data_IF_522131331528
#
_entry.id   IF_522131331528
#
_cell.length_a   1.000
_cell.length_b   1.000
_cell.length_c   1.000
_cell.angle_alpha   90.00
_cell.angle_beta   90.00
_cell.angle_gamma   90.00
#
_symmetry.space_group_name_H-M   'P 1'
#
loop_
_entity.id
_entity.type
_entity.pdbx_description
1 polymer ?
#
# COMPACT_ATOMS: atom_id res chain seq x y z
N UNK A 1 -22.83 -18.86 24.82
CA UNK A 1 -21.36 -19.43 25.24
C UNK A 1 -20.80 -17.66 24.36
N UNK A 2 -20.24 -17.28 25.46
CA UNK A 2 -20.11 -15.72 25.53
C UNK A 2 -18.37 -15.63 24.87
N UNK A 3 -18.33 -14.53 23.58
CA UNK A 3 -17.19 -14.35 23.14
C UNK A 3 -17.16 -13.32 24.37
N UNK A 4 -15.59 -13.29 24.82
CA UNK A 4 -14.82 -11.65 25.35
C UNK A 4 -14.28 -11.14 24.11
N UNK A 5 -14.89 -10.08 23.69
CA UNK A 5 -13.81 -8.81 22.94
C UNK A 5 -13.34 -8.08 24.06
N UNK A 6 -11.71 -8.32 24.28
CA UNK A 6 -10.93 -7.18 24.56
C UNK A 6 -10.05 -7.20 23.55
N UNK A 7 -10.09 -5.64 22.72
CA UNK A 7 -9.51 -5.19 22.13
C UNK A 7 -8.40 -4.42 23.16
N UNK A 8 -7.50 -4.84 23.36
CA UNK A 8 -6.38 -3.89 24.35
C UNK A 8 -5.96 -3.24 23.31
N UNK A 9 -6.17 -2.11 23.21
CA UNK A 9 -5.21 -1.44 22.22
C UNK A 9 -3.65 -1.54 23.31
N UNK A 10 -2.71 -2.19 22.47
CA UNK A 10 -1.70 -2.66 22.71
C UNK A 10 -1.01 -1.09 21.43
N UNK A 11 -0.37 -0.04 22.34
CA UNK A 11 0.57 0.82 21.98
C UNK A 11 1.92 -0.41 21.85
N UNK A 12 2.24 -0.69 20.65
CA UNK A 12 3.33 -1.28 20.33
C UNK A 12 4.49 0.01 20.27
N UNK A 13 5.19 0.25 21.34
CA UNK A 13 6.14 1.30 20.93
C UNK A 13 6.89 0.58 19.68
N UNK A 14 6.83 1.76 18.85
CA UNK A 14 7.68 1.65 17.50
C UNK A 14 8.93 1.79 18.38
N UNK A 15 9.40 0.63 18.47
CA UNK A 15 10.84 0.48 18.65
C UNK A 15 11.93 1.22 17.37
N UNK A 16 12.76 2.07 18.15
CA UNK A 16 13.83 3.06 17.80
C UNK A 16 14.56 1.77 17.45
N UNK A 17 14.46 1.64 16.40
CA UNK A 17 15.77 0.71 15.59
C UNK A 17 16.39 2.04 15.36
N UNK A 18 17.40 2.22 15.54
CA UNK A 18 19.24 3.32 15.90
C UNK A 18 18.40 3.52 14.49
N UNK A 19 18.34 4.92 14.29
CA UNK A 19 17.84 5.80 13.20
C UNK A 19 19.03 6.24 11.57
N UNK A 20 19.77 5.02 11.66
CA UNK A 20 20.19 4.75 10.22
C UNK A 20 19.54 3.60 9.40
N UNK A 21 18.93 2.84 9.67
CA UNK A 21 17.82 2.06 8.68
C UNK A 21 16.83 2.51 8.27
N UNK A 22 15.92 3.33 8.93
CA UNK A 22 14.85 3.92 8.86
C UNK A 22 14.79 4.84 7.66
N UNK A 23 16.20 5.77 7.62
CA UNK A 23 16.68 6.79 6.50
C UNK A 23 17.26 5.92 5.30
N UNK A 24 17.25 4.43 4.89
CA UNK A 24 17.09 3.53 3.65
C UNK A 24 15.90 3.62 3.31
N UNK A 25 15.08 3.06 4.20
CA UNK A 25 13.34 2.84 3.76
C UNK A 25 12.66 3.81 2.92
N UNK A 26 13.06 5.27 3.42
CA UNK A 26 12.21 6.76 2.69
C UNK A 26 12.75 7.02 1.45
N UNK A 27 14.58 6.72 1.25
CA UNK A 27 14.76 6.75 0.09
C UNK A 27 14.88 5.89 -1.48
N UNK A 28 14.26 4.51 -1.29
CA UNK A 28 13.76 3.39 -2.27
C UNK A 28 12.39 3.96 -2.62
N UNK A 29 11.82 4.22 -3.74
CA UNK A 29 10.61 4.27 -4.40
C UNK A 29 10.37 3.01 -4.28
N UNK A 30 10.77 2.03 -4.81
CA UNK A 30 10.78 0.48 -5.09
C UNK A 30 11.91 -0.61 -5.19
N UNK A 31 12.03 -1.92 -4.74
CA UNK A 31 13.08 -2.32 -4.50
C UNK A 31 12.91 -3.95 -4.74
N UNK A 32 14.01 -4.44 -5.53
CA UNK A 32 13.57 -5.89 -5.45
C UNK A 32 14.67 -6.61 -4.43
N UNK A 33 13.61 -7.82 -4.18
CA UNK A 33 14.67 -8.53 -3.02
C UNK A 33 15.05 -10.34 -3.31
N UNK A 34 15.79 -10.68 -3.22
CA UNK A 34 15.60 -12.44 -2.79
C UNK A 34 15.04 -12.52 -1.78
N UNK A 35 14.10 -13.54 -1.45
CA UNK A 35 13.71 -14.48 -0.14
C UNK A 35 14.52 -14.18 0.79
N UNK A 36 15.60 -14.48 0.87
CA UNK A 36 16.48 -14.30 1.59
C UNK A 36 17.03 -13.24 2.43
N UNK A 37 17.43 -12.53 1.48
CA UNK A 37 17.48 -10.75 2.19
C UNK A 37 16.05 -10.22 3.07
N UNK A 38 14.95 -10.48 2.08
CA UNK A 38 13.83 -10.10 3.17
C UNK A 38 13.31 -10.92 4.29
N UNK A 39 14.04 -12.07 4.29
CA UNK A 39 13.57 -12.92 5.84
C UNK A 39 15.00 -12.36 6.75
N UNK A 40 16.13 -12.20 6.36
CA UNK A 40 17.24 -11.11 7.18
C UNK A 40 16.24 -10.09 7.89
N UNK A 41 15.45 -9.20 7.03
CA UNK A 41 14.77 -8.32 7.42
C UNK A 41 13.54 -8.57 8.25
N UNK A 42 12.39 -9.43 7.62
CA UNK A 42 11.68 -9.78 8.36
C UNK A 42 11.62 -11.50 8.90
N UNK A 43 12.17 -11.62 10.01
CA UNK A 43 12.32 -13.37 10.39
C UNK A 43 11.10 -13.48 10.77
N UNK A 44 10.92 -15.26 10.41
CA UNK A 44 9.82 -15.90 10.45
C UNK A 44 9.20 -15.81 12.00
N UNK A 45 7.96 -16.00 12.23
CA UNK A 45 7.03 -15.96 12.76
C UNK A 45 7.15 -14.59 13.77
N UNK A 46 7.27 -13.62 12.85
CA UNK A 46 7.50 -12.68 13.30
C UNK A 46 6.24 -11.63 12.30
N UNK A 47 5.41 -10.74 13.15
CA UNK A 47 4.09 -10.16 12.41
C UNK A 47 4.80 -8.93 11.96
N UNK A 48 4.67 -8.39 11.23
CA UNK A 48 4.79 -7.17 10.82
C UNK A 48 4.19 -6.17 9.10
N UNK A 49 4.24 -4.69 9.88
CA UNK A 49 3.40 -4.30 8.59
C UNK A 49 4.27 -3.15 7.74
N UNK A 50 3.97 -3.14 6.61
CA UNK A 50 4.43 -2.50 5.59
C UNK A 50 3.43 -1.36 5.25
N UNK A 51 4.15 0.04 5.07
CA UNK A 51 3.73 0.67 4.63
C UNK A 51 3.87 1.05 3.14
N UNK A 52 2.76 0.41 1.97
CA UNK A 52 3.46 -0.10 0.72
C UNK A 52 2.74 -1.47 0.59
N UNK A 53 2.78 -1.56 -1.08
CA UNK A 53 2.54 -3.05 -1.66
C UNK A 53 3.65 -3.97 -1.26
N UNK A 54 3.41 -4.87 -1.33
CA UNK A 54 4.41 -6.25 -1.38
C UNK A 54 3.77 -7.07 -1.78
N UNK A 55 4.84 -7.13 -3.12
CA UNK A 55 4.29 -8.33 -4.39
C UNK A 55 5.55 -9.39 -4.59
N UNK A 56 4.59 -10.79 -4.46
CA UNK A 56 5.88 -11.87 -3.90
C UNK A 56 5.72 -12.99 -5.53
N UNK A 57 6.51 -13.37 -6.17
CA UNK A 57 6.49 -14.51 -6.49
C UNK A 57 7.35 -15.69 -6.66
N UNK A 58 6.96 -16.73 -6.69
CA UNK A 58 7.15 -17.54 -6.38
C UNK A 58 7.99 -18.24 -7.78
N UNK A 59 9.14 -19.12 -7.96
CA UNK A 59 9.41 -19.41 -9.02
C UNK A 59 9.90 -20.98 -8.31
N UNK A 60 9.75 -21.31 -7.40
CA UNK A 60 10.00 -22.98 -6.75
C UNK A 60 9.87 -22.90 -5.38
N UNK A 61 9.38 -24.37 -4.68
CA UNK A 61 8.87 -24.84 -3.79
C UNK A 61 7.47 -24.01 -3.38
N UNK A 62 7.28 -23.93 -2.26
CA UNK A 62 6.17 -23.45 -1.52
C UNK A 62 6.10 -22.53 -0.01
N UNK A 63 5.81 -21.52 0.11
CA UNK A 63 5.34 -20.98 1.43
C UNK A 63 3.52 -20.75 2.22
N UNK A 64 3.89 -21.39 3.42
CA UNK A 64 2.45 -20.75 4.19
C UNK A 64 2.96 -19.55 4.86
N UNK A 65 2.14 -18.63 5.08
CA UNK A 65 1.73 -17.33 4.74
C UNK A 65 0.69 -16.81 5.74
N UNK A 66 0.48 -15.64 6.62
CA UNK A 66 -1.04 -15.05 7.18
C UNK A 66 -1.41 -13.75 6.57
N UNK A 67 -2.01 -13.29 6.15
CA UNK A 67 -2.23 -11.74 5.96
C UNK A 67 -3.45 -11.60 6.75
N UNK A 68 -3.01 -10.84 8.09
CA UNK A 68 -3.83 -10.20 9.52
C UNK A 68 -4.15 -11.66 9.50
N UNK A 69 -5.61 -12.65 9.89
CA UNK A 69 -5.80 -13.51 10.33
C UNK A 69 -6.17 -14.67 9.56
N UNK A 70 -6.08 -14.46 8.37
CA UNK A 70 -5.88 -15.50 7.42
C UNK A 70 -4.81 -16.45 7.07
N UNK A 71 -4.84 -17.22 6.49
CA UNK A 71 -3.65 -18.62 6.29
C UNK A 71 -3.91 -18.48 4.53
N UNK A 72 -2.93 -18.40 4.02
CA UNK A 72 -2.74 -18.53 2.35
C UNK A 72 -1.28 -19.46 2.53
N UNK A 73 -1.43 -20.19 1.03
CA UNK A 73 -0.52 -20.99 0.88
C UNK A 73 -0.09 -20.28 -0.89
N UNK A 74 1.20 -20.24 -1.38
CA UNK A 74 1.34 -20.29 -2.73
C UNK A 74 2.69 -21.38 -2.95
N UNK A 75 2.41 -21.41 -4.24
CA UNK A 75 3.17 -22.28 -4.40
C UNK A 75 4.28 -22.13 -5.93
N UNK A 76 5.03 -22.58 -6.52
CA UNK A 76 5.41 -22.46 -7.92
C UNK A 76 5.08 -21.98 -8.54
N UNK A 77 5.17 -20.62 -9.50
CA UNK A 77 4.35 -20.26 -10.82
C UNK A 77 3.47 -19.15 -10.34
N UNK A 78 3.13 -18.66 -9.00
CA UNK A 78 2.08 -18.43 -8.18
C UNK A 78 2.70 -17.26 -7.99
N UNK A 79 2.01 -15.83 -7.77
CA UNK A 79 2.21 -14.80 -7.22
C UNK A 79 0.97 -14.31 -6.16
N UNK A 80 1.55 -13.44 -5.40
CA UNK A 80 0.81 -13.01 -4.24
C UNK A 80 0.66 -11.37 -4.30
N UNK A 81 0.09 -10.60 -3.81
CA UNK A 81 0.00 -9.18 -3.53
C UNK A 81 -1.05 -8.98 -2.26
N UNK A 82 0.41 -7.88 -1.16
CA UNK A 82 -0.13 -7.79 0.20
C UNK A 82 -0.25 -6.33 0.09
N UNK A 83 -1.90 -5.97 0.11
CA UNK A 83 -1.83 -4.85 0.36
C UNK A 83 -1.09 -3.44 1.30
N UNK A 84 -1.07 -2.49 1.86
CA UNK A 84 -0.95 -1.53 2.48
C UNK A 84 -1.85 -1.80 3.65
N UNK A 85 -0.70 -1.77 5.07
CA UNK A 85 -1.38 -1.97 6.23
C UNK A 85 -2.09 -2.89 6.23
N UNK A 86 -1.83 -4.26 5.84
CA UNK A 86 -1.88 -5.69 6.06
C UNK A 86 -1.05 -6.16 6.91
N UNK A 87 -0.76 -7.02 7.86
CA UNK A 87 0.02 -7.50 8.83
C UNK A 87 0.29 -8.63 7.60
N UNK A 88 1.87 -9.16 7.75
CA UNK A 88 2.02 -10.21 7.19
C UNK A 88 2.60 -11.38 8.14
N UNK A 89 2.83 -12.15 8.19
CA UNK A 89 3.68 -13.05 9.23
C UNK A 89 3.72 -14.55 7.89
N UNK A 90 5.24 -14.93 8.00
CA UNK A 90 5.53 -16.25 7.17
C UNK A 90 5.86 -17.05 8.16
N UNK A 91 4.69 -18.74 8.38
CA UNK A 91 4.28 -19.18 9.04
C UNK A 91 5.59 -20.65 8.88
N UNK A 92 5.63 -20.78 7.52
CA UNK A 92 6.54 -22.24 6.98
C UNK A 92 7.39 -21.93 5.75
N UNK A 93 7.66 -22.25 5.21
CA UNK A 93 8.66 -22.75 3.75
C UNK A 93 9.00 -23.82 3.54
N UNK A 94 9.09 -24.30 2.33
CA UNK A 94 9.65 -25.67 1.70
C UNK A 94 11.61 -24.80 1.75
N UNK A 95 12.38 -26.39 1.72
CA UNK A 95 13.90 -26.00 2.08
C UNK A 95 14.51 -24.99 0.67
N UNK A 96 13.75 -25.47 -0.50
CA UNK A 96 13.81 -25.36 -1.71
C UNK A 96 13.50 -24.27 -2.51
N UNK A 97 12.84 -23.39 -1.29
CA UNK A 97 11.87 -21.94 -1.96
C UNK A 97 12.78 -21.00 -2.31
N UNK A 98 12.29 -20.91 -4.07
CA UNK A 98 12.58 -19.54 -4.46
C UNK A 98 11.64 -18.57 -4.72
N UNK A 99 11.87 -17.55 -3.89
CA UNK A 99 10.57 -16.53 -4.15
C UNK A 99 11.26 -15.45 -4.20
N UNK A 100 10.81 -14.10 -4.88
CA UNK A 100 11.17 -12.81 -5.20
C UNK A 100 10.56 -12.14 -4.93
N UNK A 101 10.31 -10.97 -4.09
CA UNK A 101 9.70 -9.92 -3.41
C UNK A 101 10.31 -8.53 -3.98
N UNK A 102 8.82 -7.92 -4.41
CA UNK A 102 9.31 -6.84 -4.98
C UNK A 102 8.53 -5.72 -3.89
N UNK A 103 8.77 -4.64 -3.56
CA UNK A 103 7.96 -3.44 -2.45
C UNK A 103 7.78 -2.03 -3.24
N UNK A 104 7.06 -1.67 -3.01
CA UNK A 104 6.41 -0.38 -3.78
C UNK A 104 5.97 0.78 -2.40
N UNK A 105 6.75 1.33 -2.11
CA UNK A 105 6.46 2.26 -0.72
C UNK A 105 5.25 2.92 -1.42
N UNK A 106 4.08 3.71 -0.25
CA UNK A 106 2.97 4.51 -0.48
C UNK A 106 3.45 5.55 -1.35
N UNK A 107 4.44 6.37 -0.88
CA UNK A 107 4.80 7.54 -1.72
C UNK A 107 5.42 7.10 -3.20
N UNK A 108 5.86 5.93 -3.71
CA UNK A 108 6.00 5.49 -4.68
C UNK A 108 4.66 5.59 -5.28
N UNK A 109 3.80 4.52 -4.69
CA UNK A 109 2.43 4.37 -5.52
C UNK A 109 1.57 5.54 -5.80
N UNK A 110 1.90 6.59 -5.04
CA UNK A 110 1.01 8.07 -5.19
C UNK A 110 1.78 8.60 -6.44
N UNK A 111 2.44 8.27 -6.91
CA UNK A 111 3.26 9.11 -7.97
C UNK A 111 2.80 8.80 -9.36
N UNK A 112 2.01 7.76 -9.12
CA UNK A 112 1.66 6.97 -10.55
C UNK A 112 0.14 7.34 -10.37
N UNK A 113 0.02 7.39 -12.15
CA UNK A 113 -0.96 8.87 -12.87
C UNK A 113 -2.29 7.36 -12.57
N UNK A 114 -2.39 6.44 -12.33
CA UNK A 114 -3.28 5.83 -11.72
C UNK A 114 -4.40 5.81 -10.92
N UNK A 115 -5.43 5.68 -10.96
CA UNK A 115 -6.43 5.40 -10.17
C UNK A 115 -6.53 4.46 -9.25
N UNK A 116 -6.97 4.30 -7.98
CA UNK A 116 -6.55 3.18 -7.64
C UNK A 116 -8.20 1.95 -7.89
N UNK A 117 -8.43 1.17 -8.75
CA UNK A 117 -9.30 0.36 -8.97
C UNK A 117 -9.58 -0.35 -7.20
N UNK A 118 -10.87 0.29 -6.66
CA UNK A 118 -11.14 -0.39 -5.49
C UNK A 118 -11.69 -1.98 -5.78
N UNK A 119 -11.90 -2.51 -6.95
CA UNK A 119 -12.55 -3.91 -7.33
C UNK A 119 -11.60 -4.44 -7.50
N UNK A 120 -10.23 -4.48 -8.11
CA UNK A 120 -9.22 -5.05 -8.37
C UNK A 120 -8.60 -5.13 -6.60
N UNK A 121 -8.37 -4.11 -6.17
CA UNK A 121 -8.08 -4.16 -4.30
C UNK A 121 -8.65 -4.97 -3.65
N UNK A 122 -9.90 -4.95 -3.96
CA UNK A 122 -11.14 -5.73 -3.35
C UNK A 122 -10.66 -7.39 -3.05
N UNK A 123 -10.58 -7.92 -4.62
CA UNK A 123 -9.78 -8.63 -5.46
C UNK A 123 -8.90 -9.58 -4.57
N UNK A 124 -7.79 -8.82 -4.64
CA UNK A 124 -6.33 -8.78 -3.65
C UNK A 124 -6.80 -8.97 -2.73
N UNK A 125 -7.68 -8.12 -1.61
CA UNK A 125 -7.53 -8.86 -0.37
C UNK A 125 -8.26 -9.93 0.24
N UNK A 126 -9.31 -10.09 -1.01
CA UNK A 126 -10.00 -12.23 -0.60
C UNK A 126 -9.16 -13.02 -1.26
N UNK A 127 -8.20 -12.96 -2.27
CA UNK A 127 -7.28 -13.55 -3.04
C UNK A 127 -6.58 -13.20 -3.38
N UNK A 128 -5.61 -12.92 -2.54
CA UNK A 128 -4.38 -12.61 -2.42
C UNK A 128 -3.01 -13.10 -3.50
N UNK A 129 -3.52 -14.25 -3.55
CA UNK A 129 -2.62 -15.36 -4.47
C UNK A 129 -3.32 -15.77 -5.60
N UNK A 130 -2.65 -15.82 -6.66
CA UNK A 130 -2.61 -16.04 -8.06
C UNK A 130 -1.83 -16.54 -8.74
N UNK A 131 -2.40 -17.78 -9.79
CA UNK A 131 -1.49 -18.03 -10.51
C UNK A 131 -1.34 -17.52 -12.09
N UNK A 132 0.01 -17.38 -11.96
CA UNK A 132 0.64 -16.68 -13.45
C UNK A 132 0.81 -17.51 -14.72
N UNK A 133 0.12 -17.26 -15.81
CA UNK A 133 0.94 -18.16 -17.27
C UNK A 133 1.81 -18.39 -17.61
N UNK A 134 2.78 -18.81 -17.77
CA UNK A 134 3.94 -19.44 -18.27
C UNK A 134 4.80 -18.46 -19.13
N UNK A 135 4.19 -17.60 -20.25
CA UNK A 135 4.40 -16.31 -20.61
C UNK A 135 4.91 -15.28 -20.04
N UNK A 136 3.86 -14.92 -19.26
CA UNK A 136 4.20 -14.08 -17.98
C UNK A 136 5.49 -14.16 -17.00
N UNK A 137 4.85 -15.42 -16.59
CA UNK A 137 6.46 -15.84 -15.83
C UNK A 137 7.95 -15.69 -16.50
N UNK A 138 8.23 -15.82 -17.60
CA UNK A 138 9.11 -15.88 -18.35
C UNK A 138 9.52 -14.26 -18.65
N UNK A 139 8.24 -13.37 -19.01
CA UNK A 139 8.59 -11.68 -19.26
C UNK A 139 8.92 -11.34 -17.42
N UNK A 140 8.57 -11.81 -16.86
CA UNK A 140 8.90 -11.18 -15.68
C UNK A 140 10.05 -11.46 -15.16
N UNK A 141 10.65 -12.81 -15.43
CA UNK A 141 12.53 -13.22 -14.97
C UNK A 141 13.19 -12.15 -15.75
N UNK A 142 13.13 -12.13 -17.63
CA UNK A 142 13.37 -11.28 -17.91
C UNK A 142 13.82 -9.42 -17.66
N UNK A 143 12.43 -8.94 -17.65
CA UNK A 143 12.31 -7.88 -16.70
C UNK A 143 13.21 -7.65 -15.15
N UNK A 144 12.80 -8.52 -14.68
CA UNK A 144 14.14 -9.13 -13.08
C UNK A 144 15.18 -8.77 -13.24
N UNK A 145 15.80 -9.64 -14.17
CA UNK A 145 17.38 -9.83 -14.51
C UNK A 145 17.93 -7.99 -15.76
N UNK A 146 16.92 -7.64 -15.96
CA UNK A 146 17.41 -6.35 -16.66
C UNK A 146 17.20 -5.31 -15.36
N UNK A 147 16.39 -5.50 -14.62
CA UNK A 147 16.42 -4.71 -13.42
C UNK A 147 17.62 -4.68 -12.56
N UNK A 148 18.28 -6.15 -12.29
CA UNK A 148 19.53 -6.54 -11.52
C UNK A 148 20.63 -5.90 -12.29
N UNK A 149 20.71 -5.41 -13.46
CA UNK A 149 22.35 -5.01 -14.52
C UNK A 149 21.88 -3.52 -14.39
N UNK A 150 21.14 -2.77 -14.09
CA UNK A 150 21.04 -1.30 -13.60
C UNK A 150 20.72 -0.99 -12.09
N UNK A 151 21.56 -1.66 -11.43
CA UNK A 151 21.70 -1.66 -9.96
C UNK A 151 22.73 -0.65 -9.51
N UNK A 152 22.33 0.67 -9.81
CA UNK A 152 23.18 2.17 -9.39
C UNK A 152 23.64 3.30 -10.13
N UNK A 153 23.68 4.00 -10.12
CA UNK A 153 24.73 5.42 -9.94
C UNK A 153 23.81 6.39 -10.73
N UNK A 154 22.50 6.91 -11.31
CA UNK A 154 22.40 7.57 -11.66
C UNK A 154 20.95 7.49 -11.39
N UNK A 155 20.72 9.02 -11.65
CA UNK A 155 19.12 9.49 -11.96
C UNK A 155 18.19 8.64 -12.87
N UNK A 156 18.79 8.73 -13.93
CA UNK A 156 18.27 8.02 -15.05
C UNK A 156 17.93 6.53 -14.93
N UNK A 157 19.16 5.69 -14.29
CA UNK A 157 19.01 4.77 -14.14
C UNK A 157 18.23 3.79 -13.13
N UNK A 158 17.66 5.08 -11.91
CA UNK A 158 16.65 4.42 -11.57
C UNK A 158 15.49 4.70 -11.57
N UNK A 159 15.48 5.62 -12.41
CA UNK A 159 14.32 6.16 -13.20
C UNK A 159 13.49 4.72 -14.24
N UNK A 160 14.76 4.40 -14.57
CA UNK A 160 14.58 2.64 -15.76
C UNK A 160 14.49 1.63 -15.21
N UNK A 161 15.31 1.55 -13.51
CA UNK A 161 14.90 0.50 -12.53
C UNK A 161 13.57 0.41 -12.13
N UNK A 162 12.95 2.01 -11.41
CA UNK A 162 11.31 1.84 -11.27
C UNK A 162 10.15 1.55 -12.14
N UNK A 163 10.68 1.81 -13.66
CA UNK A 163 9.84 1.35 -14.94
C UNK A 163 10.01 -0.11 -15.02
N UNK A 164 11.10 -0.75 -14.72
CA UNK A 164 11.09 -2.24 -15.17
C UNK A 164 10.16 -2.93 -13.91
N UNK A 165 10.39 -2.27 -12.82
CA UNK A 165 9.64 -2.61 -11.66
C UNK A 165 7.88 -2.47 -11.55
N UNK A 166 7.62 -1.58 -11.88
CA UNK A 166 6.35 -1.20 -12.78
C UNK A 166 5.97 -2.12 -13.19
N UNK A 167 6.89 -2.49 -14.73
CA UNK A 167 6.21 -3.49 -15.55
C UNK A 167 6.00 -4.73 -15.23
N UNK A 168 6.89 -5.19 -14.04
CA UNK A 168 6.63 -6.54 -13.62
C UNK A 168 5.28 -6.51 -12.92
N UNK A 169 5.03 -5.26 -11.56
CA UNK A 169 4.16 -5.28 -10.67
C UNK A 169 2.59 -5.29 -12.15
N UNK A 170 2.51 -4.48 -12.93
CA UNK A 170 1.37 -4.70 -14.22
C UNK A 170 1.10 -6.16 -14.49
N UNK A 171 1.95 -6.89 -15.02
CA UNK A 171 1.80 -8.62 -15.00
C UNK A 171 1.61 -9.09 -14.34
N UNK A 172 2.01 -8.83 -12.90
CA UNK A 172 1.41 -9.52 -11.92
C UNK A 172 -0.18 -9.37 -11.63
N UNK A 173 -0.56 -7.57 -11.74
CA UNK A 173 -1.97 -6.51 -11.33
C UNK A 173 -2.51 -7.64 -12.65
N UNK A 174 -2.14 -7.78 -13.46
CA UNK A 174 -3.06 -8.11 -15.16
C UNK A 174 -3.57 -9.86 -14.84
N UNK A 175 -2.42 -10.07 -14.05
CA UNK A 175 -2.89 -11.57 -13.91
C UNK A 175 -4.02 -11.83 -12.75
N UNK A 176 -4.46 -10.82 -12.12
CA UNK A 176 -5.46 -10.69 -10.85
C UNK A 176 -6.46 -10.51 -11.74
N UNK A 177 -6.23 -9.42 -12.32
CA UNK A 177 -7.93 -9.03 -13.18
C UNK A 177 -8.76 -10.39 -13.71
N UNK A 178 -7.41 -11.33 -14.41
CA UNK A 178 -7.89 -12.31 -15.85
C UNK A 178 -8.31 -13.31 -14.64
N UNK A 179 -7.41 -13.35 -13.59
CA UNK A 179 -8.16 -14.32 -12.91
C UNK A 179 -9.69 -15.22 -12.55
N UNK A 180 -10.07 -16.05 -12.86
CA UNK A 180 -11.83 -16.57 -13.21
C UNK A 180 -12.13 -15.95 -11.79
N UNK A 181 -13.08 -15.45 -11.47
CA UNK A 181 -14.15 -15.17 -10.32
C UNK A 181 -14.46 -15.97 -9.90
N UNK A 182 -13.52 -16.34 -8.52
CA UNK A 182 -13.79 -17.90 -7.70
C UNK A 182 -15.17 -17.13 -6.43
N UNK A 183 -16.62 -17.71 -7.30
CA UNK A 183 -17.06 -17.24 -6.39
C UNK A 183 -17.19 -15.72 -5.99
N UNK A 184 -17.75 -14.59 -7.05
CA UNK A 184 -17.79 -13.37 -7.01
C UNK A 184 -19.31 -13.63 -6.53
N UNK A 185 -19.47 -13.47 -4.78
CA UNK A 185 -20.60 -13.20 -4.01
C UNK A 185 -20.75 -12.21 -4.48
N UNK A 186 -22.44 -11.64 -4.58
CA UNK A 186 -22.52 -10.21 -5.18
C UNK A 186 -22.35 -9.08 -3.69
N UNK A 187 -21.16 -8.17 -3.83
CA UNK A 187 -21.61 -7.24 -3.05
C UNK A 187 -22.53 -6.85 -1.88
N UNK A 188 -21.71 -6.80 -0.72
CA UNK A 188 -22.87 -6.58 0.20
C UNK A 188 -23.04 -5.48 0.54
N UNK A 189 -24.55 -4.84 1.09
CA UNK A 189 -24.76 -3.35 1.05
C UNK A 189 -23.61 -2.59 1.34
N UNK A 190 -23.35 -3.12 2.35
CA UNK A 190 -21.86 -2.35 3.08
C UNK A 190 -20.50 -2.43 2.01
N UNK A 191 -20.13 -3.42 1.34
CA UNK A 191 -19.11 -3.10 0.68
C UNK A 191 -19.51 -2.15 -0.83
N UNK A 192 -20.72 -2.17 -0.90
CA UNK A 192 -20.94 -1.46 -2.04
C UNK A 192 -21.39 0.33 -1.62
N UNK A 193 -21.82 0.02 -0.34
CA UNK A 193 -21.45 1.74 0.33
C UNK A 193 -20.18 2.01 0.35
N UNK A 194 -19.26 1.34 0.78
CA UNK A 194 -17.88 1.64 0.83
C UNK A 194 -16.75 2.05 -0.02
N UNK A 195 -17.32 1.06 -1.50
CA UNK A 195 -17.08 1.51 -2.56
C UNK A 195 -17.27 2.64 -3.03
N UNK A 196 -18.61 3.10 -2.81
CA UNK A 196 -19.11 4.49 -3.44
C UNK A 196 -18.71 5.45 -2.35
N UNK A 197 -18.35 5.24 -0.92
CA UNK A 197 -17.42 5.88 -0.24
C UNK A 197 -16.27 6.23 -0.96
N UNK A 198 -15.81 5.40 -0.99
CA UNK A 198 -13.97 5.22 -2.00
C UNK A 198 -14.11 6.29 -3.28
N UNK A 199 -15.29 6.15 -3.61
CA UNK A 199 -15.56 6.77 -5.54
C UNK A 199 -15.61 8.57 -4.99
N UNK A 200 -16.35 8.73 -3.78
CA UNK A 200 -16.90 9.78 -3.39
C UNK A 200 -15.63 10.98 -3.05
N UNK A 201 -14.66 9.92 -2.41
CA UNK A 201 -13.26 10.26 -1.65
C UNK A 201 -12.61 10.59 -3.04
N UNK A 202 -12.48 10.20 -3.66
CA UNK A 202 -11.59 10.23 -4.51
C UNK A 202 -11.80 11.54 -5.74
N UNK A 203 -13.16 11.74 -5.43
CA UNK A 203 -13.72 13.47 -6.88
C UNK A 203 -13.49 14.71 -5.32
N UNK A 204 -13.43 14.18 -4.18
CA UNK A 204 -13.81 15.59 -3.38
C UNK A 204 -12.86 15.94 -2.24
N UNK A 205 -11.72 14.87 -1.97
CA UNK A 205 -10.56 14.80 -1.26
C UNK A 205 -10.03 16.36 -1.00
N UNK A 206 -9.97 16.59 -1.80
CA UNK A 206 -9.20 18.39 -2.13
C UNK A 206 -9.85 19.45 -1.36
N UNK A 207 -11.00 19.06 -1.57
CA UNK A 207 -12.37 20.03 -0.63
C UNK A 207 -12.67 20.04 0.32
N UNK A 208 -13.35 18.48 0.24
CA UNK A 208 -13.81 17.97 1.58
C UNK A 208 -13.25 17.28 2.41
N UNK A 209 -12.98 17.54 3.71
CA UNK A 209 -12.94 16.25 4.41
C UNK A 209 -13.59 16.14 5.72
N UNK A 210 -14.60 16.60 5.88
CA UNK A 210 -16.09 16.01 6.88
C UNK A 210 -16.48 14.99 6.92
N UNK A 211 -16.72 13.64 7.64
CA UNK A 211 -17.49 12.83 7.02
C UNK A 211 -18.77 13.39 7.49
N UNK A 212 -19.01 14.04 7.52
CA UNK A 212 -20.26 14.86 7.48
C UNK A 212 -20.89 14.97 5.83
N UNK A 213 -20.16 15.44 5.38
CA UNK A 213 -20.43 15.38 3.67
C UNK A 213 -20.47 14.33 2.98
N UNK A 214 -19.28 13.66 3.25
CA UNK A 214 -19.84 11.95 2.70
C UNK A 214 -20.88 11.25 2.66
N UNK A 215 -21.41 11.23 4.37
CA UNK A 215 -22.96 10.65 4.66
C UNK A 215 -24.20 11.13 3.92
N UNK A 216 -23.84 12.64 4.13
CA UNK A 216 -24.81 13.44 3.43
C UNK A 216 -24.70 12.90 1.68
N UNK A 217 -24.00 12.67 1.16
CA UNK A 217 -24.15 12.60 -0.06
C UNK A 217 -24.05 11.02 -0.79
N UNK A 218 -23.95 10.48 0.68
CA UNK A 218 -24.60 8.77 0.49
C UNK A 218 -25.82 8.49 1.10
N UNK A 219 -27.05 9.49 1.63
CA UNK A 219 -28.05 10.17 2.14
C UNK A 219 -27.94 8.69 3.13
N UNK A 220 -26.47 8.24 3.85
CA UNK A 220 -26.94 8.13 5.21
C UNK A 220 -26.10 8.99 6.54
N UNK A 221 -26.47 8.19 8.00
CA UNK A 221 -25.62 9.32 8.86
C UNK A 221 -24.21 8.95 9.01
N UNK A 222 -23.28 10.06 9.36
CA UNK A 222 -22.22 9.81 9.65
C UNK A 222 -21.92 8.60 10.35
N UNK A 223 -22.35 8.54 11.82
CA UNK A 223 -22.37 7.29 12.20
C UNK A 223 -21.98 5.91 11.61
N UNK A 224 -23.32 5.85 10.83
CA UNK A 224 -23.24 4.52 10.05
C UNK A 224 -22.44 4.05 9.08
N UNK A 225 -22.15 5.39 7.89
CA UNK A 225 -20.72 5.32 7.31
C UNK A 225 -19.37 4.89 7.81
N UNK A 226 -19.27 5.33 8.71
CA UNK A 226 -17.80 5.73 9.47
C UNK A 226 -17.73 3.91 10.18
N UNK A 227 -18.86 3.44 10.46
CA UNK A 227 -18.61 2.00 11.31
C UNK A 227 -18.90 1.15 10.21
N UNK A 228 -19.75 1.37 8.79
CA UNK A 228 -19.29 0.25 8.25
C UNK A 228 -18.02 0.48 7.03
N UNK A 229 -17.71 1.80 7.19
CA UNK A 229 -16.52 1.63 5.99
C UNK A 229 -15.28 1.34 7.00
N UNK A 230 -15.32 1.63 8.65
CA UNK A 230 -14.29 0.87 8.97
C UNK A 230 -14.18 -0.80 9.69
N UNK A 231 -15.81 -1.45 9.58
CA UNK A 231 -15.73 -2.52 9.57
C UNK A 231 -15.48 -3.29 8.26
N UNK A 232 -15.17 -3.08 7.41
CA UNK A 232 -14.85 -3.38 5.80
C UNK A 232 -13.47 -3.19 5.47
N UNK A 233 -13.15 -1.96 6.15
CA UNK A 233 -12.03 -1.45 5.87
C UNK A 233 -10.58 -1.65 6.95
N UNK A 234 -11.32 -1.93 7.92
CA UNK A 234 -10.41 -1.66 9.35
C UNK A 234 -10.03 -0.18 9.86
N UNK A 235 -10.05 0.75 8.96
CA UNK A 235 -9.68 2.42 8.93
C UNK A 235 -11.10 2.95 9.06
N UNK A 236 -10.58 4.09 9.69
CA UNK A 236 -11.87 5.17 10.05
C UNK A 236 -12.18 6.02 8.87
N UNK A 237 -13.13 6.26 8.31
CA UNK A 237 -12.88 7.85 7.29
C UNK A 237 -12.06 8.36 7.62
N UNK A 238 -11.80 9.14 8.70
CA UNK A 238 -10.86 10.00 8.96
C UNK A 238 -9.38 9.90 8.58
N UNK A 239 -8.94 8.66 8.72
CA UNK A 239 -7.70 7.92 8.30
C UNK A 239 -7.63 8.01 7.21
N UNK A 240 -8.82 7.77 6.36
CA UNK A 240 -8.22 7.76 4.91
C UNK A 240 -8.55 9.28 4.07
N UNK A 241 -9.56 10.25 4.77
CA UNK A 241 -9.02 11.43 3.97
C UNK A 241 -8.10 12.03 4.90
N UNK A 242 -7.54 11.95 5.72
CA UNK A 242 -5.82 12.24 6.18
C UNK A 242 -4.83 11.99 4.96
N UNK A 243 -5.00 10.33 4.99
CA UNK A 243 -3.95 9.63 4.51
C UNK A 243 -3.72 10.55 3.06
N UNK A 244 -5.10 10.56 2.45
CA UNK A 244 -5.28 10.92 0.92
C UNK A 244 -4.60 12.48 0.65
N UNK A 245 -4.87 13.06 2.05
CA UNK A 245 -4.57 14.29 1.98
C UNK A 245 -2.90 14.87 2.24
N UNK A 246 -2.57 13.83 2.88
CA UNK A 246 -1.06 13.75 3.03
C UNK A 246 -0.48 13.50 1.81
N UNK A 247 -0.68 12.48 0.96
CA UNK A 247 -0.50 11.47 -0.15
C UNK A 247 -0.27 12.75 -0.84
N UNK A 248 -1.21 13.54 -1.16
CA UNK A 248 -1.16 14.36 -2.24
C UNK A 248 0.08 16.26 -1.71
N UNK A 249 -0.44 16.29 -0.21
CA UNK A 249 0.49 17.43 0.09
C UNK A 249 1.80 16.56 -0.29
N UNK A 250 2.66 15.54 -0.11
CA UNK A 250 3.48 14.96 -0.19
C UNK A 250 4.21 15.30 -1.76
N UNK A 251 2.92 14.63 -2.63
CA UNK A 251 3.35 14.64 -4.24
C UNK A 251 3.57 16.24 -4.47
N UNK A 252 2.60 17.41 -4.25
CA UNK A 252 3.21 18.85 -4.62
C UNK A 252 4.09 19.28 -3.72
N UNK A 253 4.94 18.85 -2.75
CA UNK A 253 6.06 19.36 -1.91
C UNK A 253 7.31 18.54 -3.20
N UNK A 254 7.07 17.48 -3.70
CA UNK A 254 8.03 16.82 -4.82
C UNK A 254 8.41 17.48 -6.18
N UNK A 255 7.48 17.43 -6.89
CA UNK A 255 7.25 17.86 -7.76
C UNK A 255 6.35 19.34 -8.17
N UNK A 256 6.28 19.86 -7.63
CA UNK A 256 5.90 21.28 -8.05
C UNK A 256 6.89 22.47 -7.21
N UNK A 257 7.19 23.59 -7.53
CA UNK A 257 7.84 25.01 -6.93
C UNK A 257 6.97 25.85 -5.99
N UNK A 258 5.81 25.10 -6.26
CA UNK A 258 4.53 26.06 -4.99
C UNK A 258 5.11 26.17 -3.52
N UNK A 259 5.17 27.25 -3.42
CA UNK A 259 4.82 27.94 -1.83
C UNK A 259 4.47 26.61 -1.20
N UNK A 260 4.93 26.62 0.21
CA UNK A 260 3.85 26.12 1.33
C UNK A 260 2.13 26.69 1.42
N UNK A 261 2.16 28.23 1.52
CA UNK A 261 1.43 28.67 0.99
C UNK A 261 0.45 27.88 0.18
N UNK A 262 0.73 28.19 -1.17
CA UNK A 262 -0.29 27.73 -2.13
C UNK A 262 -0.21 25.92 -2.16
N UNK A 263 0.07 25.68 -1.50
CA UNK A 263 -0.32 23.57 -1.15
C UNK A 263 -1.13 23.81 -0.13
N UNK A 264 -0.97 24.84 1.07
CA UNK A 264 -2.44 24.88 1.55
C UNK A 264 -3.35 25.39 1.34
N UNK A 265 -3.51 26.17 0.66
CA UNK A 265 -4.79 26.96 0.08
C UNK A 265 -5.23 26.21 -1.24
N UNK A 266 -4.60 25.15 -2.25
CA UNK A 266 -4.59 23.98 -2.93
C UNK A 266 -5.58 23.35 -2.29
N UNK A 267 -5.35 22.66 -0.95
CA UNK A 267 -5.71 21.53 -0.20
C UNK A 267 -6.55 21.99 0.22
N UNK A 268 -7.15 23.16 0.61
CA UNK A 268 -8.18 23.85 1.52
C UNK A 268 -8.10 23.70 2.93
N UNK A 269 -6.83 24.42 3.56
CA UNK A 269 -6.89 24.59 4.43
C UNK A 269 -7.16 25.79 5.32
N UNK A 270 -7.34 26.09 6.20
CA UNK A 270 -7.80 27.43 6.53
C UNK A 270 -6.58 28.18 6.96
N UNK A 271 -5.49 28.10 6.75
CA UNK A 271 -3.99 28.82 6.78
C UNK A 271 -2.66 27.49 6.79
N UNK A 272 -2.16 28.42 6.53
CA UNK A 272 -0.81 27.55 6.18
C UNK A 272 -0.25 26.63 7.44
N UNK A 273 -0.11 27.56 8.74
CA UNK A 273 -0.02 27.07 9.79
C UNK A 273 -0.95 25.86 10.54
N UNK A 274 -2.05 25.93 9.96
CA UNK A 274 -2.83 24.90 10.07
C UNK A 274 -2.28 23.40 9.25
N UNK A 275 -2.22 23.46 8.14
CA UNK A 275 -1.55 22.64 7.05
C UNK A 275 -0.01 22.40 7.85
N UNK A 276 0.82 22.84 8.02
CA UNK A 276 1.77 22.52 8.65
C UNK A 276 2.10 21.80 9.74
N UNK A 277 0.90 21.89 11.07
CA UNK A 277 0.60 21.55 12.00
C UNK A 277 0.36 19.97 11.71
N UNK A 278 -1.00 19.83 10.63
CA UNK A 278 -1.54 18.52 10.43
C UNK A 278 -0.40 18.14 9.60
N UNK A 279 0.60 18.59 8.46
CA UNK A 279 1.71 17.32 7.96
C UNK A 279 2.42 16.75 8.68
N UNK A 280 2.59 18.23 9.95
CA UNK A 280 3.90 17.07 11.03
C UNK A 280 3.33 16.43 11.77
N UNK A 281 2.14 16.56 12.41
CA UNK A 281 1.46 15.61 13.01
C UNK A 281 1.83 14.19 12.59
N UNK A 282 1.43 13.80 10.64
CA UNK A 282 0.81 12.68 10.13
C UNK A 282 2.65 12.37 9.63
N UNK A 283 3.86 12.96 9.43
CA UNK A 283 4.78 12.99 8.67
C UNK A 283 5.87 12.87 9.95
N UNK A 284 6.07 13.55 11.02
CA UNK A 284 6.92 13.48 11.51
C UNK A 284 7.68 14.91 11.53
N UNK A 285 7.51 15.67 10.48
CA UNK A 285 8.35 16.58 10.27
C UNK A 285 7.61 17.51 9.29
N UNK A 286 8.11 18.64 9.14
CA UNK A 286 7.78 19.92 8.65
C UNK A 286 7.69 19.98 7.10
N UNK A 287 6.63 20.58 6.33
CA UNK A 287 6.41 20.60 4.82
C UNK A 287 8.10 20.78 4.00
N UNK A 288 8.58 21.94 4.77
CA UNK A 288 10.00 22.60 4.36
C UNK A 288 10.95 21.56 4.42
N UNK A 289 10.84 20.92 5.76
CA UNK A 289 11.93 20.05 5.52
C UNK A 289 12.23 18.84 4.52
N UNK A 290 10.60 18.26 4.71
CA UNK A 290 10.03 17.15 3.83
C UNK A 290 10.80 17.87 2.13
N UNK A 291 10.58 18.95 1.87
CA UNK A 291 10.97 19.19 0.42
C UNK A 291 12.44 19.07 0.28
N UNK A 292 13.07 19.54 1.00
CA UNK A 292 14.60 20.01 1.08
C UNK A 292 15.26 18.37 1.32
N UNK A 293 14.80 17.35 2.03
CA UNK A 293 15.27 16.07 2.32
C UNK A 293 15.10 14.82 1.42
N UNK A 294 14.58 15.86 -0.08
CA UNK A 294 14.17 15.01 -1.30
C UNK A 294 14.06 16.11 -2.09
N UNK A 295 14.72 16.90 -2.26
CA UNK A 295 15.69 18.06 -3.41
C UNK A 295 16.88 17.50 -3.34
#
# INVERSE_FOLDING_TARGET
AEFPIFVQRTYFPMHTTTDNQAKTFTAEKSRIQDFTDFTAEFPHEHAFLFDGIILGICLKGNMLFKINYNEYHISANEAFIILPRHIFTIISTSPNLQLKILRFSSDFLLTLPTNPDFSLARKISHYPCTSIQAQDMENIQLLYTMARQYESLSDLTLQLQSSLHLSIAFIITASFEQAPARGELPLSRQENLTKSFFHLLLQHYQTQRSVAFYAEQLCITPKYLTTTVKRITGYSIQDWINDITIITAKRYLKTSSRTIQDISEELHFQTASSFIRFFRQHTGCTPLKYRKDND
#
